data_IF_803019270689
#
_entry.id   IF_803019270689
#
_cell.length_a   1.000
_cell.length_b   1.000
_cell.length_c   1.000
_cell.angle_alpha   90.00
_cell.angle_beta   90.00
_cell.angle_gamma   90.00
#
_symmetry.space_group_name_H-M   'P 1'
#
loop_
_entity.id
_entity.type
_entity.pdbx_description
1 polymer ?
#
# COMPACT_ATOMS: atom_id res chain seq x y z
N UNK A 1 -10.89 -0.03 14.60
CA UNK A 1 -10.14 -0.03 13.73
C UNK A 1 -8.68 -0.80 14.11
N UNK A 2 -8.19 -2.35 13.31
CA UNK A 2 -7.07 -2.98 13.67
C UNK A 2 -5.51 -1.80 12.51
N UNK A 3 -4.65 -2.16 13.28
CA UNK A 3 -3.55 -1.70 12.76
C UNK A 3 -3.19 -1.82 11.17
N UNK A 4 -4.07 -2.94 10.67
CA UNK A 4 -4.27 -3.52 9.21
C UNK A 4 -4.85 -2.61 8.57
N UNK A 5 -6.29 -2.51 8.89
CA UNK A 5 -7.30 -1.43 8.45
C UNK A 5 -6.28 0.00 8.00
N UNK A 6 -5.80 0.36 8.76
CA UNK A 6 -5.25 1.96 9.54
C UNK A 6 -4.44 2.00 8.59
N UNK A 7 -3.66 0.86 8.01
CA UNK A 7 -2.69 0.76 6.81
C UNK A 7 -2.80 0.73 5.42
N UNK A 8 -4.09 0.14 5.44
CA UNK A 8 -4.76 -0.35 4.33
C UNK A 8 -5.73 1.01 3.90
N UNK A 9 -5.92 1.78 4.53
CA UNK A 9 -6.59 3.23 4.55
C UNK A 9 -5.40 4.31 4.63
N UNK A 10 -4.41 4.28 4.95
CA UNK A 10 -3.32 5.37 4.52
C UNK A 10 -2.83 4.89 3.05
N UNK A 11 -2.85 3.56 2.93
CA UNK A 11 -2.14 3.40 1.22
C UNK A 11 -3.46 3.33 0.42
N UNK A 12 -4.77 3.52 0.45
CA UNK A 12 -5.95 4.25 -0.42
C UNK A 12 -5.51 5.63 -0.49
N UNK A 13 -6.01 6.29 0.69
CA UNK A 13 -5.28 7.75 0.66
C UNK A 13 -4.32 7.99 -0.17
N UNK A 14 -3.21 7.78 -0.03
CA UNK A 14 -2.02 7.73 -0.73
C UNK A 14 -2.23 7.66 -2.73
N UNK A 15 -2.78 6.13 -2.73
CA UNK A 15 -3.84 5.98 -4.26
C UNK A 15 -4.32 7.24 -4.61
N UNK A 16 -5.19 7.26 -4.15
CA UNK A 16 -6.38 8.64 -4.40
C UNK A 16 -5.17 9.73 -4.95
N UNK A 17 -4.84 9.99 -4.10
CA UNK A 17 -3.93 11.12 -4.00
C UNK A 17 -3.14 11.43 -5.18
N UNK A 18 -2.93 10.58 -5.83
CA UNK A 18 -1.89 10.10 -7.13
C UNK A 18 -2.57 9.63 -8.22
N UNK A 19 -4.01 9.97 -8.38
CA UNK A 19 -4.59 9.71 -9.42
C UNK A 19 -4.94 8.35 -9.69
N UNK A 20 -5.01 7.27 -8.49
CA UNK A 20 -5.48 6.18 -8.55
C UNK A 20 -4.24 5.32 -8.34
N UNK A 21 -3.34 5.26 -8.67
CA UNK A 21 -2.05 4.91 -9.08
C UNK A 21 -0.75 5.20 -7.64
N UNK A 22 -0.04 4.36 -7.37
CA UNK A 22 1.17 4.68 -6.66
C UNK A 22 2.21 3.75 -6.94
N UNK A 23 3.69 4.61 -8.04
CA UNK A 23 4.90 3.27 -8.17
C UNK A 23 5.94 3.97 -7.34
N UNK A 24 7.01 2.78 -6.59
CA UNK A 24 8.23 3.23 -6.33
C UNK A 24 8.56 2.30 -5.28
N UNK A 25 9.60 2.15 -4.41
CA UNK A 25 10.17 1.12 -3.97
C UNK A 25 9.55 1.39 -2.52
N UNK A 26 9.19 0.01 -1.44
CA UNK A 26 9.20 0.11 -0.21
C UNK A 26 9.81 1.43 0.60
N UNK A 27 11.18 1.66 0.63
CA UNK A 27 11.59 2.79 1.38
C UNK A 27 10.68 4.02 0.91
N UNK A 28 10.54 4.05 -0.39
CA UNK A 28 9.26 5.50 -0.96
C UNK A 28 8.26 5.77 -0.53
N UNK A 29 7.69 4.59 -0.39
CA UNK A 29 5.66 3.93 0.22
C UNK A 29 6.07 4.50 1.67
N UNK A 30 7.09 3.86 2.28
CA UNK A 30 7.74 4.52 3.60
C UNK A 30 7.53 5.85 4.25
N UNK A 31 8.03 6.90 3.33
CA UNK A 31 8.07 8.16 3.49
C UNK A 31 6.71 8.72 2.70
N UNK A 32 6.18 8.13 1.61
CA UNK A 32 4.57 8.55 1.88
C UNK A 32 3.86 8.36 2.58
N UNK A 33 3.90 7.33 3.71
CA UNK A 33 3.07 6.93 4.76
C UNK A 33 3.08 8.22 6.05
N UNK A 34 1.97 8.49 6.51
CA UNK A 34 2.24 9.07 7.91
C UNK A 34 2.80 8.50 9.34
N UNK A 35 3.24 9.26 10.24
CA UNK A 35 4.21 8.74 11.23
C UNK A 35 3.10 7.83 11.88
N UNK A 36 2.36 8.00 12.13
CA UNK A 36 1.49 7.19 12.94
C UNK A 36 1.10 5.53 12.56
N UNK A 37 1.01 5.41 11.10
CA UNK A 37 0.73 4.21 10.43
C UNK A 37 2.24 3.48 10.02
N UNK A 38 2.87 4.21 10.20
CA UNK A 38 4.15 3.41 9.64
C UNK A 38 5.49 2.63 10.20
N UNK A 39 5.54 1.81 9.53
CA UNK A 39 6.50 0.71 10.16
C UNK A 39 8.02 1.22 10.52
N UNK A 40 8.55 0.21 11.64
CA UNK A 40 10.10 1.23 11.00
C UNK A 40 10.82 1.12 10.45
N UNK A 41 10.70 0.18 9.58
CA UNK A 41 11.53 0.14 8.62
C UNK A 41 10.94 -0.61 7.21
N UNK A 42 11.41 -0.17 5.73
CA UNK A 42 10.79 -0.42 4.45
C UNK A 42 11.02 -2.05 4.27
N UNK A 43 11.58 -2.98 5.45
CA UNK A 43 11.34 -4.29 4.94
C UNK A 43 9.55 -4.85 5.95
N UNK A 44 9.86 -4.09 6.99
CA UNK A 44 8.50 -4.31 7.78
C UNK A 44 7.33 -4.16 7.16
N UNK A 45 7.65 -2.81 6.20
CA UNK A 45 6.48 -2.23 5.60
C UNK A 45 5.98 -3.38 4.55
N UNK A 46 7.07 -3.89 3.88
CA UNK A 46 6.50 -5.07 2.83
C UNK A 46 5.75 -6.23 3.14
N UNK A 47 6.79 -6.73 4.41
CA UNK A 47 5.40 -7.64 5.70
C UNK A 47 4.93 -7.26 6.01
N UNK A 48 4.23 -6.36 6.23
CA UNK A 48 3.16 -6.01 6.82
C UNK A 48 2.32 -5.60 5.50
N UNK A 49 2.59 -4.90 4.62
CA UNK A 49 1.38 -4.99 3.14
C UNK A 49 1.41 -6.74 3.05
N UNK A 50 2.06 -7.58 3.01
CA UNK A 50 1.75 -8.83 2.44
C UNK A 50 0.51 -9.46 3.65
N UNK A 51 0.62 -9.06 4.95
CA UNK A 51 -0.06 -9.50 6.28
C UNK A 51 -1.51 -9.18 5.69
N UNK A 52 -1.86 -7.59 5.37
CA UNK A 52 -2.65 -6.72 5.21
C UNK A 52 -3.39 -7.10 3.96
N UNK A 53 -3.19 -8.14 3.13
CA UNK A 53 -3.52 -8.22 1.84
C UNK A 53 -5.16 -7.85 1.57
N UNK A 54 -5.63 -9.14 2.43
CA UNK A 54 -7.02 -8.56 2.60
C UNK A 54 -7.86 -7.29 3.29
N UNK A 55 -6.83 -6.95 4.17
CA UNK A 55 -7.49 -5.46 4.74
C UNK A 55 -7.75 -4.67 2.92
N UNK A 56 -6.40 -4.63 2.40
CA UNK A 56 -5.83 -3.91 0.90
C UNK A 56 -6.99 -3.85 0.24
N UNK A 57 -7.12 -5.01 -0.23
CA UNK A 57 -8.42 -5.92 -0.96
C UNK A 57 -9.75 -4.99 -0.76
N UNK A 58 -10.06 -5.07 0.55
CA UNK A 58 -11.38 -4.64 0.96
C UNK A 58 -11.43 -3.29 1.17
N UNK A 59 -10.35 -2.28 1.49
CA UNK A 59 -9.84 -1.08 0.41
C UNK A 59 -9.92 -0.65 -0.75
N UNK A 60 -10.34 -2.00 -1.58
CA UNK A 60 -10.00 -1.91 -2.98
C UNK A 60 -8.44 -1.55 -3.30
N UNK A 61 -7.41 -1.31 -3.03
CA UNK A 61 -6.11 -1.72 -3.16
C UNK A 61 -5.67 -3.07 -3.85
N UNK A 62 -4.67 -2.95 -4.73
CA UNK A 62 -4.00 -3.93 -5.06
C UNK A 62 -2.75 -3.63 -4.98
N UNK A 63 -1.79 -3.88 -4.05
CA UNK A 63 -0.21 -4.01 -4.21
C UNK A 63 0.50 -5.41 -4.90
N UNK A 64 0.56 -5.44 -5.81
CA UNK A 64 1.74 -5.80 -6.93
C UNK A 64 3.17 -5.56 -6.78
N UNK A 65 3.95 -6.45 -6.51
CA UNK A 65 5.36 -6.38 -6.40
C UNK A 65 5.94 -6.88 -7.60
N UNK A 66 7.10 -6.22 -8.30
CA UNK A 66 7.78 -6.34 -9.66
C UNK A 66 9.65 -6.25 -9.07
N UNK A 67 10.30 -6.61 -9.99
CA UNK A 67 11.51 -6.01 -10.07
C UNK A 67 11.42 -5.39 -11.35
N UNK A 68 12.53 -3.82 -11.17
CA UNK A 68 12.80 -2.90 -12.82
C UNK A 68 14.16 -2.72 -12.31
N UNK A 69 14.93 -2.51 -13.65
CA UNK A 69 16.50 -2.90 -13.18
C UNK A 69 17.16 -3.12 -12.26
N UNK A 70 16.65 -4.20 -11.76
CA UNK A 70 17.62 -4.91 -10.04
C UNK A 70 16.72 -4.58 -9.03
N UNK A 71 16.12 -3.31 -9.03
CA UNK A 71 15.36 -2.56 -8.07
C UNK A 71 13.91 -3.43 -7.35
N UNK A 72 13.29 -3.58 -6.21
CA UNK A 72 12.44 -4.17 -6.16
C UNK A 72 11.17 -3.03 -5.71
N UNK A 73 10.25 -2.95 -7.11
CA UNK A 73 9.28 -2.02 -6.75
C UNK A 73 7.54 -1.92 -6.45
N UNK A 74 7.27 -1.86 -5.88
CA UNK A 74 5.64 -1.97 -5.70
C UNK A 74 5.20 -0.75 -6.68
N UNK A 75 3.95 -1.26 -7.14
CA UNK A 75 2.63 -0.47 -8.16
C UNK A 75 1.59 -1.02 -6.90
N UNK A 76 0.89 0.05 -6.34
CA UNK A 76 -0.15 -0.09 -5.99
C UNK A 76 -1.19 0.88 -6.47
N UNK A 77 -2.30 0.26 -6.90
CA UNK A 77 -3.32 0.78 -7.91
C UNK A 77 -4.89 0.63 -6.73
N UNK A 78 -5.81 1.66 -6.93
CA UNK A 78 -6.93 1.92 -6.27
C UNK A 78 -7.61 1.15 -7.70
N UNK A 79 -8.46 -0.06 -7.09
CA UNK A 79 -9.10 -0.70 -7.85
C UNK A 79 -10.77 -0.92 -7.50
N UNK A 80 -11.58 -0.15 -8.84
CA UNK A 80 -12.84 0.25 -8.32
C UNK A 80 -13.53 -1.05 -8.05
N UNK A 81 -12.88 -2.13 -7.08
CA UNK A 81 -13.77 -3.18 -6.49
C UNK A 81 -14.68 -2.61 -5.29
N UNK A 82 -14.53 -1.37 -5.24
CA UNK A 82 -15.40 -0.89 -4.05
C UNK A 82 -16.76 -0.56 -4.36
N UNK A 83 -17.61 -0.92 -5.12
CA UNK A 83 -18.75 -0.73 -5.27
C UNK A 83 -19.67 -2.31 -6.36
N UNK A 84 -19.23 -3.34 -5.26
CA UNK A 84 -21.14 -4.00 -5.34
C UNK A 84 -20.71 -5.04 -4.26
N UNK A 85 -22.32 -4.58 -3.19
CA UNK A 85 -22.66 -5.85 -2.45
C UNK A 85 -23.66 -4.68 -1.54
#
# INVERSE_FOLDING_TARGET
MTTDDALAAAVAALAARTGGRWTGTATDLLAALAEDVRPPTASGLAMRLRRSDDALTAAGIEVRRHRRDGVRVLDVVATDRAVTR
#
